data_IF_069990981934
#
_entry.id   IF_069990981934
#
_cell.length_a   1.000
_cell.length_b   1.000
_cell.length_c   1.000
_cell.angle_alpha   90.00
_cell.angle_beta   90.00
_cell.angle_gamma   90.00
#
_symmetry.space_group_name_H-M   'P 1'
#
loop_
_entity.id
_entity.type
_entity.pdbx_description
1 polymer ?
#
# COMPACT_ATOMS: atom_id res chain seq x y z
N UNK A 1 -31.27 12.54 72.98
CA UNK A 1 -30.22 12.84 72.83
C UNK A 1 -28.78 11.69 72.98
N UNK A 2 -27.89 12.22 71.31
CA UNK A 2 -27.57 12.89 70.81
C UNK A 2 -26.33 12.69 72.03
N UNK A 3 -24.89 13.26 71.22
CA UNK A 3 -24.37 13.13 70.26
C UNK A 3 -22.65 12.15 70.16
N UNK A 4 -22.24 12.61 69.06
CA UNK A 4 -21.43 13.71 68.20
C UNK A 4 -21.04 12.80 66.41
N UNK A 5 -19.71 12.75 66.32
CA UNK A 5 -19.18 12.52 65.00
C UNK A 5 -18.28 11.52 65.80
N UNK A 6 -17.50 10.29 64.78
CA UNK A 6 -16.60 10.92 63.91
C UNK A 6 -16.43 10.04 62.73
N UNK A 7 -17.20 10.47 61.47
CA UNK A 7 -16.91 9.84 59.71
C UNK A 7 -15.88 10.32 59.05
N UNK A 8 -14.65 9.48 59.56
CA UNK A 8 -13.57 9.82 58.74
C UNK A 8 -13.58 9.20 57.50
N UNK A 9 -14.03 10.05 56.05
CA UNK A 9 -14.37 9.49 54.90
C UNK A 9 -13.08 9.62 53.82
N UNK A 10 -12.28 8.58 53.75
CA UNK A 10 -11.44 8.32 52.83
C UNK A 10 -11.62 8.41 51.46
N UNK A 11 -11.74 9.72 50.73
CA UNK A 11 -12.07 9.87 49.51
C UNK A 11 -11.06 9.44 48.80
N UNK A 12 -10.95 7.54 48.70
CA UNK A 12 -10.24 7.70 47.29
C UNK A 12 -10.54 8.09 46.38
N UNK A 13 -9.22 8.77 45.21
CA UNK A 13 -10.03 9.34 44.06
C UNK A 13 -9.68 8.21 43.15
N UNK A 14 -10.52 7.42 42.01
CA UNK A 14 -10.50 6.53 41.16
C UNK A 14 -9.68 7.93 39.73
N UNK A 15 -8.36 8.07 39.75
CA UNK A 15 -8.25 8.02 38.64
C UNK A 15 -8.51 6.99 37.35
N UNK A 16 -9.49 7.33 36.77
CA UNK A 16 -9.56 6.55 35.63
C UNK A 16 -8.74 6.57 34.30
N UNK A 17 -7.34 5.80 34.00
CA UNK A 17 -6.68 5.88 33.84
C UNK A 17 -7.16 5.64 31.75
N UNK A 18 -7.27 6.79 31.03
CA UNK A 18 -7.46 6.77 29.76
C UNK A 18 -6.43 5.36 28.85
N UNK A 19 -7.11 4.36 28.77
CA UNK A 19 -6.59 3.50 28.05
C UNK A 19 -6.83 3.76 26.61
N UNK A 20 -5.58 4.19 25.80
CA UNK A 20 -5.22 4.38 24.34
C UNK A 20 -5.52 2.60 24.21
N UNK A 21 -6.56 2.73 23.71
CA UNK A 21 -6.70 1.62 22.44
C UNK A 21 -6.28 1.70 21.61
N UNK A 22 -4.91 1.54 21.26
CA UNK A 22 -4.26 1.21 20.40
C UNK A 22 -5.25 0.39 19.18
N UNK A 23 -5.69 1.07 17.81
CA UNK A 23 -6.67 0.34 16.80
C UNK A 23 -6.01 -0.94 16.49
N UNK A 24 -6.51 -1.80 16.93
CA UNK A 24 -5.69 -3.17 15.62
C UNK A 24 -5.77 -2.65 14.46
N UNK A 25 -4.09 -2.84 14.03
CA UNK A 25 -3.91 -2.55 12.52
C UNK A 25 -4.66 -4.18 11.98
N UNK A 26 -5.64 -3.47 10.90
CA UNK A 26 -6.73 -4.76 10.87
C UNK A 26 -5.91 -4.99 9.30
N UNK A 27 -5.23 -6.36 9.79
CA UNK A 27 -4.56 -7.35 8.88
C UNK A 27 -5.46 -8.30 7.98
N UNK A 28 -5.86 -7.55 7.12
CA UNK A 28 -6.56 -8.00 5.95
C UNK A 28 -5.95 -9.31 5.34
N UNK A 29 -6.15 -10.65 5.05
CA UNK A 29 -5.81 -11.55 4.52
C UNK A 29 -6.40 -11.88 3.09
N UNK A 30 -6.20 -12.12 2.13
CA UNK A 30 -7.04 -12.05 0.68
C UNK A 30 -6.52 -13.26 0.00
N UNK A 31 -7.57 -13.78 -0.90
CA UNK A 31 -7.18 -14.99 -1.75
C UNK A 31 -7.47 -14.04 -3.30
N UNK A 32 -6.19 -14.21 -3.83
CA UNK A 32 -5.96 -13.26 -4.97
C UNK A 32 -5.35 -14.11 -6.49
N UNK A 33 -4.96 -13.42 -7.77
CA UNK A 33 -4.53 -13.57 -8.54
C UNK A 33 -2.94 -13.11 -8.31
N UNK A 34 -1.76 -13.20 -8.53
CA UNK A 34 -0.90 -13.14 -8.45
C UNK A 34 0.09 -13.05 -9.79
N UNK A 35 1.10 -12.20 -10.05
CA UNK A 35 1.82 -12.44 -11.51
C UNK A 35 2.15 -13.40 -11.75
N UNK A 36 1.81 -13.81 -13.17
CA UNK A 36 1.62 -15.19 -13.74
C UNK A 36 -0.21 -15.95 -13.74
N UNK A 37 -0.96 -15.24 -13.14
CA UNK A 37 -2.26 -15.78 -12.83
C UNK A 37 -2.58 -16.56 -11.67
N UNK A 38 -1.18 -17.20 -11.00
CA UNK A 38 -1.69 -18.15 -10.39
C UNK A 38 -2.37 -17.27 -8.82
N UNK A 39 -3.12 -18.52 -8.44
CA UNK A 39 -3.51 -18.25 -6.76
C UNK A 39 -3.06 -18.05 -5.81
N UNK A 40 -2.75 -16.86 -4.82
CA UNK A 40 -2.33 -16.34 -4.37
C UNK A 40 -2.70 -15.85 -2.95
N UNK A 41 -1.97 -15.49 -1.79
CA UNK A 41 -2.86 -15.00 -0.48
C UNK A 41 -1.94 -13.94 -0.42
N UNK A 42 -2.12 -13.12 -0.22
CA UNK A 42 -1.64 -11.59 0.23
C UNK A 42 -2.11 -10.91 0.91
N UNK A 43 -1.49 -10.25 1.71
CA UNK A 43 -1.46 -9.56 2.86
C UNK A 43 -1.39 -8.34 3.02
N UNK A 44 -2.33 -7.69 3.42
CA UNK A 44 -2.08 -6.08 4.08
C UNK A 44 -2.26 -6.18 5.89
N UNK A 45 -0.90 -6.16 6.56
CA UNK A 45 -0.06 -5.65 7.77
C UNK A 45 0.87 -5.43 8.38
N UNK A 46 0.45 -4.47 9.03
CA UNK A 46 1.63 -4.27 9.94
C UNK A 46 2.42 -2.78 8.93
N UNK A 47 1.22 -1.90 7.85
CA UNK A 47 2.18 -1.29 7.40
C UNK A 47 2.80 -1.66 6.07
N UNK A 48 2.57 -2.92 5.82
CA UNK A 48 2.86 -3.42 4.68
C UNK A 48 2.53 -4.32 3.70
N UNK A 49 2.08 -4.20 2.68
CA UNK A 49 1.61 -5.55 1.61
C UNK A 49 2.80 -6.64 1.07
N UNK A 50 2.16 -7.52 1.21
CA UNK A 50 2.79 -9.01 1.59
C UNK A 50 2.40 -9.72 0.58
N UNK A 51 3.13 -10.75 -0.41
CA UNK A 51 3.00 -11.09 -1.77
C UNK A 51 4.00 -12.37 -0.98
N UNK A 52 3.76 -13.56 -2.11
CA UNK A 52 4.64 -14.72 -1.65
C UNK A 52 5.51 -14.10 -2.14
N UNK A 53 6.79 -14.49 -1.45
CA UNK A 53 8.13 -14.01 -2.16
C UNK A 53 8.40 -12.68 -1.33
N UNK A 54 7.67 -11.68 -1.44
CA UNK A 54 7.69 -10.32 -1.40
C UNK A 54 7.26 -9.80 0.19
N UNK A 55 7.63 -8.41 0.14
CA UNK A 55 7.01 -7.76 1.55
C UNK A 55 7.32 -6.03 0.65
N UNK A 56 6.11 -5.27 0.52
CA UNK A 56 6.26 -3.96 0.27
C UNK A 56 6.05 -2.85 1.18
N UNK A 57 6.78 -2.36 2.23
CA UNK A 57 6.46 -1.60 3.22
C UNK A 57 6.05 -0.14 2.36
N UNK A 58 4.55 0.57 3.06
CA UNK A 58 3.91 1.75 2.90
C UNK A 58 4.94 2.57 2.20
N UNK A 59 6.48 2.99 3.13
CA UNK A 59 7.37 3.69 2.75
C UNK A 59 7.89 3.64 1.01
N UNK A 60 7.82 2.55 0.57
CA UNK A 60 8.57 2.01 -0.93
C UNK A 60 7.07 2.60 -1.69
N UNK A 61 5.84 2.31 -1.58
CA UNK A 61 4.56 2.49 -2.05
C UNK A 61 4.63 4.21 -2.95
N UNK A 62 5.25 3.44 -4.73
CA UNK A 62 4.63 4.94 -5.14
C UNK A 62 3.77 5.89 -5.36
N UNK A 63 3.41 4.34 -6.11
CA UNK A 63 1.58 4.68 -6.55
C UNK A 63 0.59 3.32 -6.59
N UNK A 64 -0.50 3.65 -6.61
CA UNK A 64 -1.03 2.17 -6.99
C UNK A 64 -2.40 2.61 -8.11
N UNK A 65 -3.20 1.41 -8.98
CA UNK A 65 -4.11 1.81 -9.50
C UNK A 65 -4.96 0.72 -9.71
N UNK A 66 -6.11 0.59 -10.47
CA UNK A 66 -7.20 -0.28 -10.87
C UNK A 66 -7.39 -0.18 -11.96
N UNK A 67 -7.57 -1.68 -12.20
CA UNK A 67 -8.13 -2.02 -14.09
C UNK A 67 -8.98 -3.15 -13.77
N UNK A 68 -9.00 -4.02 -14.96
CA UNK A 68 -9.99 -5.19 -15.11
C UNK A 68 -11.31 -4.81 -15.86
N UNK A 69 -11.99 -5.51 -16.16
CA UNK A 69 -13.23 -5.29 -16.78
C UNK A 69 -14.82 -5.10 -16.04
N UNK A 70 -14.48 -5.04 -14.28
CA UNK A 70 -15.20 -4.93 -13.57
C UNK A 70 -14.99 -3.57 -13.02
N UNK A 71 -14.00 -2.75 -13.58
CA UNK A 71 -13.21 -1.40 -12.69
C UNK A 71 -14.59 -0.51 -14.06
N UNK A 72 -15.30 0.30 -13.05
CA UNK A 72 -16.14 1.19 -14.07
C UNK A 72 -15.42 2.32 -14.10
N UNK A 73 -14.45 2.31 -14.22
CA UNK A 73 -13.56 4.14 -14.42
C UNK A 73 -13.47 3.39 -16.22
N UNK A 74 -13.86 4.22 -16.69
CA UNK A 74 -14.00 4.83 -17.97
C UNK A 74 -12.96 5.75 -18.26
N UNK A 75 -11.63 4.95 -19.17
CA UNK A 75 -10.51 6.09 -19.14
C UNK A 75 -10.48 7.20 -19.82
N UNK A 76 -11.33 8.37 -19.48
CA UNK A 76 -11.68 9.47 -20.13
C UNK A 76 -10.92 10.72 -19.41
N UNK A 77 -9.78 10.36 -18.28
CA UNK A 77 -9.54 11.60 -17.82
C UNK A 77 -8.04 11.27 -17.77
N UNK A 78 -7.12 12.68 -18.12
CA UNK A 78 -6.09 12.86 -18.43
C UNK A 78 -5.00 12.35 -19.41
N UNK A 79 -4.71 12.15 -20.05
CA UNK A 79 -3.32 12.44 -21.42
C UNK A 79 -2.31 13.14 -20.37
N UNK A 80 -1.55 12.24 -19.12
CA UNK A 80 -0.38 12.52 -18.49
C UNK A 80 0.46 11.12 -17.84
N UNK A 81 1.67 11.51 -18.20
CA UNK A 81 2.67 10.79 -17.16
C UNK A 81 2.51 9.17 -17.30
N UNK A 82 3.22 8.22 -17.70
CA UNK A 82 3.75 7.33 -18.03
C UNK A 82 3.20 5.66 -18.06
N UNK A 83 2.56 6.54 -19.88
CA UNK A 83 3.55 5.87 -21.01
C UNK A 83 5.36 5.95 -20.77
N UNK A 84 5.77 4.82 -19.30
CA UNK A 84 6.63 4.44 -19.61
C UNK A 84 7.39 3.18 -19.97
N UNK A 85 7.51 2.99 -21.07
CA UNK A 85 7.89 1.80 -21.71
C UNK A 85 9.37 1.08 -21.00
N UNK A 86 9.26 0.33 -20.11
CA UNK A 86 10.33 -0.32 -19.81
C UNK A 86 9.78 -2.06 -19.79
N UNK A 87 10.81 -2.58 -20.32
CA UNK A 87 10.25 -3.75 -21.46
C UNK A 87 9.14 -4.16 -21.74
N UNK A 88 9.17 -4.58 -22.87
CA UNK A 88 7.79 -4.66 -23.61
C UNK A 88 8.00 -6.14 -24.00
N UNK A 89 7.16 -6.68 -22.61
CA UNK A 89 6.38 -7.85 -22.33
C UNK A 89 5.03 -7.69 -21.22
N UNK A 90 5.26 -6.28 -20.35
CA UNK A 90 3.92 -6.71 -19.60
C UNK A 90 2.95 -6.31 -19.91
N UNK A 91 2.49 -5.67 -20.79
CA UNK A 91 1.01 -5.28 -21.37
C UNK A 91 0.19 -6.30 -22.40
N UNK A 92 0.68 -7.65 -21.56
CA UNK A 92 0.05 -9.00 -22.11
C UNK A 92 -0.71 -10.12 -21.82
N UNK A 93 -0.73 -9.84 -20.85
CA UNK A 93 -1.49 -10.99 -19.73
C UNK A 93 -2.96 -11.12 -20.33
N UNK A 94 -2.80 -11.37 -21.83
CA UNK A 94 -4.35 -11.90 -22.44
C UNK A 94 -4.72 -13.81 -21.95
N UNK A 95 -4.86 -13.71 -20.38
CA UNK A 95 -5.19 -15.07 -19.58
C UNK A 95 -6.65 -14.71 -18.84
N UNK A 96 -7.75 -15.30 -18.90
CA UNK A 96 -8.98 -14.59 -18.27
C UNK A 96 -9.09 -15.33 -16.85
N UNK A 97 -9.46 -14.49 -15.90
CA UNK A 97 -10.26 -14.64 -14.49
C UNK A 97 -10.55 -14.02 -13.96
N UNK A 98 -9.60 -13.09 -14.12
CA UNK A 98 -10.10 -11.62 -12.56
C UNK A 98 -10.73 -10.13 -13.71
N UNK A 99 -11.83 -9.80 -12.70
CA UNK A 99 -12.59 -8.98 -12.87
C UNK A 99 -12.21 -7.41 -12.51
N UNK A 100 -11.28 -7.71 -11.25
CA UNK A 100 -9.89 -6.06 -10.76
C UNK A 100 -9.05 -6.92 -10.62
N UNK A 101 -8.23 -5.61 -11.11
CA UNK A 101 -6.35 -5.66 -11.12
C UNK A 101 -5.98 -4.91 -10.16
N UNK A 102 -5.33 -4.85 -9.22
CA UNK A 102 -4.69 -3.86 -9.40
C UNK A 102 -3.00 -3.59 -8.95
N UNK A 103 -2.83 -2.72 -9.66
CA UNK A 103 -1.05 -2.52 -10.23
C UNK A 103 -0.61 -1.90 -8.75
N UNK A 104 0.30 -1.82 -8.12
CA UNK A 104 1.60 -1.05 -6.97
C UNK A 104 2.67 -1.12 -7.47
N UNK A 105 2.96 0.19 -7.88
CA UNK A 105 4.21 0.47 -8.19
C UNK A 105 4.86 1.07 -6.66
N UNK A 106 6.01 0.45 -6.79
CA UNK A 106 6.71 0.54 -5.36
C UNK A 106 8.28 0.77 -5.99
N UNK A 107 8.96 1.65 -5.13
CA UNK A 107 10.83 1.88 -5.39
C UNK A 107 11.16 0.40 -4.64
N UNK A 108 12.27 0.61 -5.26
CA UNK A 108 13.08 -0.50 -4.58
C UNK A 108 14.38 0.32 -3.73
N UNK A 109 15.30 -0.53 -3.27
CA UNK A 109 16.51 0.06 -1.94
C UNK A 109 17.69 0.47 -3.03
N UNK A 110 17.36 0.42 -4.08
CA UNK A 110 18.27 1.01 -5.02
C UNK A 110 17.88 2.02 -6.57
N UNK A 111 16.74 2.58 -5.89
CA UNK A 111 16.05 3.72 -6.66
C UNK A 111 15.37 3.18 -8.04
N UNK A 112 15.38 1.66 -8.30
CA UNK A 112 14.58 1.67 -9.13
C UNK A 112 12.75 1.16 -8.99
N UNK A 113 11.85 0.99 -9.92
CA UNK A 113 10.64 0.92 -10.34
C UNK A 113 10.35 -0.40 -10.08
N UNK A 114 9.51 -1.22 -9.25
CA UNK A 114 9.05 -2.38 -9.73
C UNK A 114 7.71 -2.02 -9.70
N UNK A 115 6.86 -3.51 -10.06
CA UNK A 115 5.34 -3.50 -10.13
C UNK A 115 4.74 -4.93 -9.70
N UNK A 116 3.96 -4.79 -8.06
CA UNK A 116 3.33 -5.95 -7.86
C UNK A 116 2.01 -5.90 -8.86
N UNK A 117 1.31 -6.96 -8.88
CA UNK A 117 0.16 -6.66 -9.62
C UNK A 117 -0.76 -7.87 -8.74
N UNK A 118 -1.83 -7.61 -8.21
CA UNK A 118 -3.07 -8.22 -7.75
C UNK A 118 -4.23 -8.32 -8.34
N UNK A 119 -4.82 -9.40 -8.83
CA UNK A 119 -6.29 -9.55 -8.95
C UNK A 119 -7.19 -10.07 -8.34
N UNK A 120 -8.50 -9.95 -8.63
CA UNK A 120 -9.49 -10.69 -7.81
C UNK A 120 -11.09 -10.55 -8.60
N UNK A 121 -11.37 -12.05 -8.36
CA UNK A 121 -12.18 -12.53 -9.41
C UNK A 121 -13.83 -11.87 -8.83
N UNK A 122 -13.82 -11.55 -7.72
CA UNK A 122 -14.94 -10.99 -6.77
C UNK A 122 -14.87 -9.35 -6.27
N UNK A 123 -15.85 -8.38 -6.67
CA UNK A 123 -15.89 -7.30 -6.40
C UNK A 123 -15.92 -7.10 -4.66
N UNK A 124 -16.66 -7.92 -3.80
CA UNK A 124 -16.40 -7.91 -2.33
C UNK A 124 -14.97 -7.74 -1.83
N UNK A 125 -14.01 -9.28 -2.05
CA UNK A 125 -12.58 -8.54 -1.68
C UNK A 125 -11.86 -7.45 -2.10
N UNK A 126 -12.29 -7.56 -3.84
CA UNK A 126 -11.45 -5.87 -4.51
C UNK A 126 -11.83 -5.23 -3.68
N UNK A 127 -12.98 -4.90 -3.33
CA UNK A 127 -13.33 -3.27 -2.68
C UNK A 127 -12.85 -3.16 -1.21
N UNK A 128 -12.57 -4.34 -0.88
CA UNK A 128 -11.89 -4.67 1.24
C UNK A 128 -10.68 -4.52 1.22
N UNK A 129 -9.87 -5.19 -0.18
CA UNK A 129 -8.40 -4.71 -0.30
C UNK A 129 -8.18 -3.44 -0.64
N UNK A 130 -9.22 -2.31 -1.55
CA UNK A 130 -9.20 -1.29 -2.37
C UNK A 130 -8.53 -0.02 -0.83
N UNK A 131 -10.01 -0.50 0.25
CA UNK A 131 -9.95 0.20 1.39
C UNK A 131 -8.69 0.14 2.33
N UNK A 132 -8.50 -1.05 2.41
CA UNK A 132 -7.18 -1.49 3.41
C UNK A 132 -5.74 -0.68 2.68
N UNK A 133 -5.65 -1.01 1.04
CA UNK A 133 -4.40 -0.26 0.54
C UNK A 133 -4.63 1.19 0.85
N UNK A 134 -6.00 1.57 0.27
CA UNK A 134 -5.82 3.40 0.69
C UNK A 134 -5.29 3.43 2.12
N UNK A 135 -5.68 3.33 3.52
CA UNK A 135 -5.66 3.27 4.31
C UNK A 135 -3.87 2.85 4.58
N UNK A 136 -3.44 1.98 4.27
CA UNK A 136 -2.14 1.36 4.86
C UNK A 136 -0.91 2.00 4.03
N UNK A 137 -1.50 2.61 2.79
CA UNK A 137 -0.76 3.97 2.19
C UNK A 137 -0.57 4.97 1.96
N UNK A 138 -2.22 5.37 3.04
CA UNK A 138 -2.24 7.19 2.98
C UNK A 138 -2.52 7.55 1.59
N UNK A 139 -2.42 6.60 -0.10
CA UNK A 139 -2.71 7.23 -1.48
C UNK A 139 -3.99 6.78 -1.58
N UNK A 140 -4.74 7.86 -2.67
CA UNK A 140 -5.48 7.24 -3.08
C UNK A 140 -5.18 6.78 -4.55
N UNK A 141 -6.57 6.76 -5.05
CA UNK A 141 -6.51 5.66 -6.75
C UNK A 141 -5.48 6.54 -7.51
N UNK A 142 -4.95 6.15 -8.27
CA UNK A 142 -3.92 6.81 -8.79
C UNK A 142 -3.13 7.87 -8.62
N UNK A 143 -2.86 8.11 -7.32
CA UNK A 143 -2.10 8.98 -6.90
C UNK A 143 -0.75 8.67 -6.67
N UNK A 144 0.13 9.85 -6.76
CA UNK A 144 1.71 9.48 -7.08
C UNK A 144 2.23 10.07 -5.47
N UNK A 145 2.96 9.55 -4.88
CA UNK A 145 3.49 9.85 -3.38
C UNK A 145 5.36 10.66 -3.82
N UNK A 146 4.44 12.03 -3.99
CA UNK A 146 5.60 12.79 -4.22
C UNK A 146 6.96 13.16 -3.73
N UNK A 147 6.95 13.03 -2.65
CA UNK A 147 7.88 12.70 -1.35
C UNK A 147 8.91 11.79 -2.08
N UNK A 148 8.42 10.48 -2.01
CA UNK A 148 8.91 9.53 -2.52
C UNK A 148 9.52 9.53 -3.80
N UNK A 149 8.88 9.77 -4.99
CA UNK A 149 9.20 9.78 -5.89
C UNK A 149 10.24 10.90 -5.92
N UNK A 150 10.43 12.24 -5.21
CA UNK A 150 11.43 13.05 -5.64
C UNK A 150 13.05 12.25 -4.94
N UNK A 151 12.93 10.95 -3.95
CA UNK A 151 13.88 10.48 -3.39
C UNK A 151 14.57 9.74 -4.44
N UNK A 152 13.98 8.77 -4.94
CA UNK A 152 13.94 8.05 -5.98
C UNK A 152 15.14 8.59 -6.97
N UNK A 153 14.14 9.90 -7.66
CA UNK A 153 14.76 10.36 -8.37
C UNK A 153 16.38 10.88 -8.30
N UNK A 154 16.74 11.25 -6.97
CA UNK A 154 17.46 11.72 -6.19
C UNK A 154 18.65 10.55 -6.32
N UNK A 155 18.27 9.43 -5.83
CA UNK A 155 19.00 8.32 -5.93
C UNK A 155 19.93 7.49 -7.06
N UNK A 156 18.37 7.94 -8.25
CA UNK A 156 19.31 7.75 -10.00
C UNK A 156 19.51 8.53 -10.08
N UNK A 157 19.59 10.37 -9.97
CA UNK A 157 20.59 10.75 -10.47
C UNK A 157 21.93 11.03 -9.93
N UNK A 158 22.54 10.32 -8.41
CA UNK A 158 23.48 10.22 -7.68
C UNK A 158 24.00 9.18 -8.40
N UNK A 159 23.59 7.77 -9.32
CA UNK A 159 23.80 6.89 -9.50
C UNK A 159 24.21 6.96 -10.76
N UNK A 160 24.02 7.70 -11.79
CA UNK A 160 24.23 7.82 -12.75
C UNK A 160 25.20 9.24 -13.01
N UNK A 161 25.21 9.86 -11.90
CA UNK A 161 26.22 11.10 -12.01
C UNK A 161 27.82 10.00 -11.45
N UNK A 162 27.52 8.85 -10.27
CA UNK A 162 28.53 7.76 -10.15
C UNK A 162 29.46 6.74 -11.38
N UNK A 163 28.03 6.49 -12.08
CA UNK A 163 28.44 5.64 -13.19
C UNK A 163 29.27 6.63 -14.33
N UNK A 164 28.75 7.54 -14.64
CA UNK A 164 29.93 8.86 -15.48
C UNK A 164 30.55 8.56 -15.14
N UNK A 165 31.21 9.26 -13.87
CA UNK A 165 32.44 9.87 -13.58
C UNK A 165 33.63 7.83 -13.20
N UNK A 166 32.69 6.95 -12.74
CA UNK A 166 33.63 5.83 -13.18
C UNK A 166 33.53 5.10 -14.76
N UNK A 167 33.42 6.16 -16.03
CA UNK A 167 33.37 5.70 -17.48
C UNK A 167 34.22 6.68 -17.64
N UNK A 168 35.10 7.72 -16.87
CA UNK A 168 36.20 8.52 -17.32
C UNK A 168 37.53 8.04 -16.95
N UNK A 169 37.77 7.37 -16.00
CA UNK A 169 39.17 6.25 -15.49
C UNK A 169 39.30 5.23 -16.68
#
# INVERSE_FOLDING_TARGET
MELLRHRRRWAGALLAGVALQAAPAMAGVYQALCAGGQECTVTIANGALNLPGQSIPREQILSWSQGGSGSKTDVGLGVATTVLFGIPGLLGFGAKTHDYSFTVTHGDGSGHLQNAVVGFRNNVPANQFMMELMGMSGLTLGQVNQPLQARLDTIRQEAAEKARLGAAD
#
